data_IF_495967463819
#
_entry.id   IF_495967463819
#
_cell.length_a   1.000
_cell.length_b   1.000
_cell.length_c   1.000
_cell.angle_alpha   90.00
_cell.angle_beta   90.00
_cell.angle_gamma   90.00
#
_symmetry.space_group_name_H-M   'P 1'
#
loop_
_entity.id
_entity.type
_entity.pdbx_description
1 polymer ?
#
# COMPACT_ATOMS: atom_id res chain seq x y z
N UNK A 1 -32.72 4.78 29.80
CA UNK A 1 -31.85 3.51 29.19
C UNK A 1 -30.64 3.57 28.87
N UNK A 2 -29.60 3.88 29.11
CA UNK A 2 -28.07 4.00 28.32
C UNK A 2 -28.30 3.01 27.85
N UNK A 3 -28.05 2.80 26.47
CA UNK A 3 -27.37 1.71 25.84
C UNK A 3 -25.86 2.14 25.61
N UNK A 4 -24.89 1.74 26.90
CA UNK A 4 -23.82 1.76 26.88
C UNK A 4 -23.08 0.93 24.79
N UNK A 5 -23.11 1.83 24.56
CA UNK A 5 -21.81 1.29 23.30
C UNK A 5 -20.60 0.81 23.79
N UNK A 6 -20.72 -0.64 23.68
CA UNK A 6 -19.28 -1.03 23.51
C UNK A 6 -18.21 -0.22 23.15
N UNK A 7 -17.42 0.45 23.49
CA UNK A 7 -16.24 0.64 23.39
C UNK A 7 -15.62 -0.38 23.06
N UNK A 8 -15.09 -0.54 21.32
CA UNK A 8 -14.35 -1.47 20.71
C UNK A 8 -12.81 -1.51 21.09
N UNK A 9 -12.67 -2.59 22.30
CA UNK A 9 -11.77 -2.95 22.71
C UNK A 9 -11.19 -3.52 21.01
N UNK A 10 -10.46 -2.30 20.39
CA UNK A 10 -9.53 -3.06 19.61
C UNK A 10 -8.73 -4.00 19.70
N UNK A 11 -8.58 -4.71 19.16
CA UNK A 11 -8.37 -6.44 19.26
C UNK A 11 -6.33 -6.20 19.35
N UNK A 12 -6.03 -4.74 18.49
CA UNK A 12 -4.49 -4.79 18.70
C UNK A 12 -4.55 -3.23 19.68
N UNK A 13 -4.18 -2.75 21.28
CA UNK A 13 -4.26 -1.31 21.29
C UNK A 13 -3.68 -1.04 21.07
N UNK A 14 -3.81 0.28 20.98
CA UNK A 14 -2.59 1.32 20.38
C UNK A 14 -1.72 1.59 21.09
N UNK A 15 -1.39 1.19 22.44
CA UNK A 15 -0.01 1.25 23.24
C UNK A 15 0.53 -0.02 22.86
N UNK A 16 -0.13 -1.21 22.41
CA UNK A 16 -0.03 -2.33 21.57
C UNK A 16 1.49 -2.13 20.29
N UNK A 17 0.73 -1.40 19.65
CA UNK A 17 1.15 -1.48 18.24
C UNK A 17 2.41 -0.10 18.57
N UNK A 18 2.35 1.25 18.99
CA UNK A 18 3.41 2.10 19.81
C UNK A 18 4.50 1.23 20.12
N UNK A 19 4.26 0.29 21.18
CA UNK A 19 5.48 -0.30 21.58
C UNK A 19 6.17 -1.25 20.63
N UNK A 20 5.76 -1.39 19.85
CA UNK A 20 5.96 -2.01 18.37
C UNK A 20 7.19 -1.17 17.76
N UNK A 21 6.61 -0.02 17.13
CA UNK A 21 6.93 0.77 16.08
C UNK A 21 8.14 1.62 17.22
N UNK A 22 8.30 1.58 18.41
CA UNK A 22 9.44 2.76 18.65
C UNK A 22 11.02 2.33 18.27
N UNK A 23 11.40 3.70 18.31
CA UNK A 23 12.37 4.08 17.54
C UNK A 23 12.21 3.72 16.03
N UNK A 24 11.06 3.16 15.32
CA UNK A 24 11.13 2.62 13.97
C UNK A 24 10.51 3.16 12.87
N UNK A 25 11.15 3.09 11.73
CA UNK A 25 10.55 4.18 10.57
C UNK A 25 10.31 3.02 9.43
N UNK A 26 8.53 3.30 9.92
CA UNK A 26 7.74 2.42 9.05
C UNK A 26 7.30 3.09 7.70
N UNK A 27 7.59 2.31 6.55
CA UNK A 27 7.54 2.89 5.21
C UNK A 27 6.19 2.02 4.55
N UNK A 28 5.29 2.17 3.61
CA UNK A 28 4.52 2.47 2.62
C UNK A 28 4.80 2.34 1.75
N UNK A 29 5.19 2.05 0.34
CA UNK A 29 5.76 2.54 -0.92
C UNK A 29 4.46 1.54 -1.69
N UNK A 30 3.79 2.45 -2.54
CA UNK A 30 2.91 1.64 -3.67
C UNK A 30 1.80 2.98 -3.81
N UNK A 31 0.91 1.90 -4.09
CA UNK A 31 -0.67 2.68 -4.92
C UNK A 31 -1.53 3.22 -3.38
N UNK A 32 -2.43 3.86 -4.30
CA UNK A 32 -4.03 3.81 -3.41
C UNK A 32 -4.28 3.13 -2.34
N UNK A 33 -4.27 2.01 -2.66
CA UNK A 33 -3.88 1.04 -1.28
C UNK A 33 -2.95 0.60 -0.41
N UNK A 34 -1.69 0.82 -0.70
CA UNK A 34 -1.35 1.58 -0.05
C UNK A 34 -1.03 3.00 1.01
N UNK A 35 -1.53 3.37 0.83
CA UNK A 35 -1.95 5.16 0.77
C UNK A 35 -3.08 4.41 2.40
N UNK A 36 -4.22 3.62 1.74
CA UNK A 36 -4.98 3.14 2.63
C UNK A 36 -4.34 2.72 3.87
N UNK A 37 -3.70 1.66 3.96
CA UNK A 37 -3.12 1.22 4.55
C UNK A 37 -2.35 1.91 5.49
N UNK A 38 -1.25 2.95 5.18
CA UNK A 38 -0.58 4.20 6.05
C UNK A 38 -1.94 4.66 6.72
N UNK A 39 -2.73 5.54 6.05
CA UNK A 39 -3.95 6.23 6.67
C UNK A 39 -4.89 5.21 7.94
N UNK A 40 -4.96 4.46 7.54
CA UNK A 40 -5.67 3.30 8.59
C UNK A 40 -4.57 2.95 9.76
N UNK A 41 -3.15 3.28 9.82
CA UNK A 41 -2.35 3.14 10.80
C UNK A 41 -2.21 4.66 11.81
N UNK A 42 -2.06 5.42 10.46
CA UNK A 42 -1.45 6.77 11.18
C UNK A 42 -3.30 7.06 12.39
N UNK A 43 -4.51 6.66 12.12
CA UNK A 43 -5.85 6.47 12.12
C UNK A 43 -5.60 6.35 14.10
N UNK A 44 -5.56 4.38 13.33
CA UNK A 44 -4.98 3.85 14.77
C UNK A 44 -4.05 3.97 15.69
N UNK A 45 -3.14 4.72 15.22
CA UNK A 45 -1.73 5.42 16.67
C UNK A 45 -2.13 6.68 17.45
N UNK A 46 -2.92 7.47 16.21
CA UNK A 46 -3.61 8.55 17.06
C UNK A 46 -4.65 8.32 17.51
N UNK A 47 -5.66 7.15 17.61
CA UNK A 47 -6.80 7.16 17.88
C UNK A 47 -8.29 7.79 17.21
N UNK A 48 -7.67 8.42 16.05
CA UNK A 48 -8.52 9.47 15.25
C UNK A 48 -8.58 11.02 15.96
N UNK A 49 -7.55 11.10 16.66
CA UNK A 49 -7.23 12.73 16.78
C UNK A 49 -6.59 13.51 16.48
N UNK A 50 -6.79 14.79 16.30
CA UNK A 50 -5.44 15.82 16.21
C UNK A 50 -4.83 15.25 17.60
N UNK A 51 -2.98 15.33 17.47
CA UNK A 51 -2.41 15.33 18.21
C UNK A 51 -0.99 15.87 18.16
N UNK A 52 -0.46 17.18 19.16
CA UNK A 52 0.58 17.92 19.16
C UNK A 52 1.99 17.16 18.89
N UNK A 53 1.98 15.75 19.35
CA UNK A 53 2.82 14.70 19.53
C UNK A 53 3.41 14.60 17.84
N UNK A 54 2.60 14.63 17.18
CA UNK A 54 2.76 14.40 15.73
C UNK A 54 2.88 15.22 14.86
N UNK A 55 4.33 15.42 14.08
CA UNK A 55 5.10 16.12 13.63
C UNK A 55 5.24 15.96 12.05
N UNK A 56 5.15 16.83 10.90
CA UNK A 56 5.05 16.45 9.52
C UNK A 56 6.53 16.78 9.68
N UNK A 57 7.49 15.65 8.81
CA UNK A 57 8.82 15.48 8.46
C UNK A 57 8.91 15.22 7.00
N UNK A 58 7.95 15.68 6.48
CA UNK A 58 8.05 15.12 4.93
C UNK A 58 9.13 15.49 4.22
N UNK A 59 9.79 16.95 4.26
CA UNK A 59 11.24 17.33 4.21
C UNK A 59 12.10 16.60 4.54
N UNK A 60 12.47 15.39 4.97
CA UNK A 60 13.78 14.59 5.83
C UNK A 60 13.65 13.31 4.39
N UNK A 61 12.51 13.05 4.11
CA UNK A 61 12.28 12.46 2.96
C UNK A 61 12.23 13.00 1.63
N UNK A 62 12.60 13.77 1.45
CA UNK A 62 12.09 14.79 -0.31
C UNK A 62 10.52 14.33 -0.68
N UNK A 63 9.74 14.11 0.46
CA UNK A 63 8.54 14.41 0.46
C UNK A 63 8.29 15.73 0.45
N UNK A 64 8.40 17.16 -0.41
CA UNK A 64 8.05 18.23 -0.53
C UNK A 64 7.03 18.66 -1.70
N UNK A 65 5.64 19.23 -1.76
CA UNK A 65 4.99 19.18 -2.50
C UNK A 65 6.11 20.22 -3.38
N UNK A 66 6.14 19.48 -4.73
CA UNK A 66 6.85 20.20 -5.83
C UNK A 66 6.34 21.69 -6.31
N UNK A 67 6.67 22.78 -6.62
CA UNK A 67 5.83 24.09 -7.28
C UNK A 67 4.74 23.38 -8.39
N UNK A 68 3.69 23.77 -8.28
CA UNK A 68 2.52 23.75 -8.97
C UNK A 68 1.79 21.96 -9.32
N UNK A 69 2.36 21.06 -8.38
CA UNK A 69 1.76 20.35 -8.56
C UNK A 69 0.67 20.19 -7.24
N UNK A 70 -0.51 18.93 -7.74
CA UNK A 70 -1.25 19.01 -6.84
C UNK A 70 -1.47 18.69 -5.35
N UNK A 71 -0.30 17.66 -5.29
CA UNK A 71 -0.25 16.94 -3.95
C UNK A 71 1.43 16.85 -3.84
N UNK A 72 1.88 16.45 -2.69
CA UNK A 72 3.55 16.07 -2.79
C UNK A 72 3.51 14.34 -3.15
N UNK A 73 4.61 13.74 -3.62
CA UNK A 73 4.49 12.51 -3.62
C UNK A 73 4.08 11.41 -2.56
N UNK A 74 4.26 11.82 -0.98
CA UNK A 74 3.99 10.86 -0.25
C UNK A 74 4.53 11.99 0.76
N UNK A 75 3.79 11.45 2.28
CA UNK A 75 3.92 12.21 3.37
C UNK A 75 4.83 11.38 4.33
N UNK A 76 5.81 11.79 5.61
CA UNK A 76 5.86 10.62 6.83
C UNK A 76 5.38 12.08 7.84
N UNK A 77 5.44 11.19 8.80
CA UNK A 77 4.32 11.90 10.24
C UNK A 77 5.62 11.25 11.34
N UNK A 78 6.07 11.95 12.28
CA UNK A 78 7.18 11.65 13.26
C UNK A 78 6.15 11.79 14.51
N UNK A 79 6.20 10.27 15.42
CA UNK A 79 5.77 10.30 16.63
C UNK A 79 6.87 11.05 17.58
N UNK A 80 6.93 12.06 18.34
CA UNK A 80 7.79 12.66 18.96
C UNK A 80 8.20 11.73 20.38
N UNK A 81 7.40 11.29 20.74
CA UNK A 81 7.28 10.42 21.88
C UNK A 81 8.00 9.30 21.99
N UNK A 82 7.40 8.73 20.89
CA UNK A 82 8.12 7.28 20.47
C UNK A 82 9.08 6.73 19.40
N UNK A 83 9.33 8.31 19.22
CA UNK A 83 10.62 8.85 17.98
C UNK A 83 10.33 8.07 16.84
N UNK A 84 8.88 7.38 16.53
CA UNK A 84 8.75 6.14 15.23
C UNK A 84 7.85 7.75 14.22
N UNK A 85 8.59 7.02 13.20
CA UNK A 85 7.90 7.69 11.91
C UNK A 85 7.35 6.83 11.36
N UNK A 86 6.26 7.33 10.65
CA UNK A 86 5.32 6.48 9.75
C UNK A 86 5.41 7.40 8.17
N UNK A 87 5.44 6.70 7.41
CA UNK A 87 5.85 7.66 5.90
C UNK A 87 4.94 6.63 5.06
N UNK A 88 4.29 7.49 3.79
CA UNK A 88 4.08 6.51 2.76
C UNK A 88 5.28 7.53 1.29
N UNK A 89 5.04 6.47 0.23
CA UNK A 89 5.27 7.46 -1.04
C UNK A 89 4.54 6.48 -1.85
N UNK A 90 4.16 7.45 -2.55
CA UNK A 90 3.35 7.26 -3.76
C UNK A 90 4.16 6.69 -5.21
N UNK A 91 4.04 5.03 -5.43
CA UNK A 91 5.11 4.64 -6.28
C UNK A 91 4.00 3.15 -7.18
N UNK A 92 2.88 3.92 -7.62
CA UNK A 92 1.62 3.15 -8.41
C UNK A 92 2.21 1.60 -8.85
N UNK A 93 3.06 2.08 -9.86
CA UNK A 93 3.92 0.97 -10.79
C UNK A 93 4.97 0.23 -9.55
N UNK A 94 5.91 0.87 -8.66
CA UNK A 94 7.07 0.27 -7.99
C UNK A 94 8.30 0.52 -9.41
N UNK A 95 8.54 1.20 -9.93
CA UNK A 95 9.27 1.35 -11.45
C UNK A 95 9.94 2.74 -10.67
N UNK A 96 10.98 2.63 -11.61
CA UNK A 96 11.89 4.40 -11.45
C UNK A 96 10.93 4.93 -12.95
N UNK A 97 10.30 5.97 -12.72
CA UNK A 97 9.53 6.94 -13.73
C UNK A 97 10.08 8.03 -14.02
N UNK A 98 10.69 8.19 -15.39
CA UNK A 98 11.33 9.53 -15.71
C UNK A 98 10.44 9.59 -16.83
N UNK A 99 10.11 11.52 -16.95
CA UNK A 99 9.56 12.18 -17.62
C UNK A 99 11.18 12.30 -19.09
N UNK A 100 10.48 11.96 -20.18
CA UNK A 100 11.42 11.72 -21.23
C UNK A 100 11.70 13.14 -21.88
N UNK A 101 10.97 13.97 -21.66
CA UNK A 101 11.32 15.32 -22.12
C UNK A 101 10.87 16.70 -21.09
N UNK A 102 11.58 17.05 -20.07
CA UNK A 102 11.03 18.02 -19.10
C UNK A 102 10.06 19.24 -19.28
N UNK A 103 10.50 19.49 -20.76
CA UNK A 103 10.45 20.80 -21.16
C UNK A 103 8.65 20.76 -22.00
N UNK A 104 8.24 19.83 -22.32
CA UNK A 104 7.19 19.38 -22.54
C UNK A 104 5.85 18.83 -21.60
N UNK A 105 4.86 19.74 -21.25
CA UNK A 105 3.75 19.07 -20.28
C UNK A 105 2.96 18.10 -20.33
N UNK A 106 2.93 17.46 -21.77
CA UNK A 106 2.39 16.52 -22.41
C UNK A 106 3.42 15.28 -22.48
N UNK A 107 4.98 15.31 -22.24
CA UNK A 107 5.83 14.36 -22.37
C UNK A 107 5.27 12.77 -21.87
N UNK A 108 5.67 12.10 -22.34
CA UNK A 108 5.83 10.65 -22.42
C UNK A 108 6.51 9.93 -21.07
N UNK A 109 6.19 9.44 -19.49
CA UNK A 109 6.64 8.79 -19.07
C UNK A 109 7.75 7.69 -19.11
N UNK A 110 8.65 7.27 -19.04
CA UNK A 110 9.24 6.18 -19.01
C UNK A 110 8.65 5.17 -18.20
N UNK A 111 8.24 4.23 -17.64
CA UNK A 111 7.85 2.87 -16.59
C UNK A 111 9.59 2.35 -16.55
N UNK A 112 10.36 2.04 -16.08
CA UNK A 112 11.34 1.30 -16.18
C UNK A 112 11.21 0.36 -15.39
N UNK A 113 11.09 -0.59 -15.65
CA UNK A 113 10.44 -2.19 -15.17
C UNK A 113 11.88 -3.06 -14.42
N UNK A 114 13.17 -2.37 -14.92
CA UNK A 114 14.40 -3.07 -14.48
C UNK A 114 14.79 -2.24 -13.31
N UNK A 115 14.22 -0.98 -12.79
CA UNK A 115 14.71 0.11 -11.86
C UNK A 115 13.54 -0.09 -10.72
N UNK A 116 14.15 -0.34 -9.86
CA UNK A 116 13.45 0.10 -8.32
C UNK A 116 12.99 1.56 -8.22
N UNK A 117 11.95 2.20 -7.37
CA UNK A 117 11.57 3.35 -7.15
C UNK A 117 12.82 4.62 -7.18
N UNK A 118 13.65 5.51 -7.32
CA UNK A 118 14.62 6.69 -7.08
C UNK A 118 14.98 6.38 -5.80
N UNK A 119 13.00 6.81 -4.72
CA UNK A 119 13.12 7.36 -3.86
C UNK A 119 13.23 5.79 -2.65
N UNK A 120 12.78 4.56 -3.21
CA UNK A 120 13.22 3.51 -2.57
C UNK A 120 14.45 3.41 -2.58
N UNK A 121 15.40 3.10 -3.44
CA UNK A 121 16.97 3.56 -3.85
C UNK A 121 17.73 3.85 -3.06
N UNK A 122 17.21 5.51 -2.54
CA UNK A 122 18.05 6.16 -2.28
C UNK A 122 17.53 6.31 -0.12
N UNK A 123 16.21 6.08 0.03
CA UNK A 123 15.74 5.80 0.99
C UNK A 123 15.87 4.60 2.25
N UNK A 124 16.04 3.57 1.44
CA UNK A 124 16.09 2.04 1.89
C UNK A 124 16.68 1.74 3.05
N UNK A 125 18.02 3.11 3.09
CA UNK A 125 18.56 2.40 4.46
C UNK A 125 18.11 3.02 5.63
N UNK A 126 17.00 4.15 5.83
CA UNK A 126 16.82 4.67 6.97
C UNK A 126 15.76 3.89 7.25
N UNK A 127 14.75 2.99 6.79
CA UNK A 127 13.93 2.29 7.62
C UNK A 127 13.52 0.97 7.90
N UNK A 128 13.21 0.52 8.78
CA UNK A 128 12.96 -0.45 9.78
C UNK A 128 11.93 -1.53 9.17
N UNK A 129 11.13 -0.65 8.92
CA UNK A 129 9.43 -1.74 7.98
C UNK A 129 9.57 -1.05 6.71
N UNK A 130 9.57 -1.52 5.85
CA UNK A 130 9.09 -1.54 4.55
C UNK A 130 7.85 -2.65 3.74
N UNK A 131 6.77 -2.14 3.38
CA UNK A 131 5.20 -2.74 3.03
C UNK A 131 5.65 -2.32 1.49
N UNK A 132 5.80 -2.94 0.87
CA UNK A 132 5.20 -2.81 -0.75
C UNK A 132 4.00 -2.75 -1.33
N UNK A 133 3.25 -2.26 -2.03
CA UNK A 133 1.95 -2.96 -3.38
C UNK A 133 2.41 -2.11 -4.35
N UNK A 134 1.83 -3.14 -5.59
CA UNK A 134 1.40 -2.52 -6.26
C UNK A 134 -0.15 -3.63 -7.34
N UNK A 135 -0.72 -2.80 -8.21
CA UNK A 135 -1.61 -3.57 -9.01
C UNK A 135 -2.35 -3.07 -9.66
N UNK A 136 -3.69 -2.33 -8.84
CA UNK A 136 -4.86 -1.66 -9.56
C UNK A 136 -3.98 -0.52 -10.42
N UNK A 137 -3.08 0.20 -10.73
CA UNK A 137 -2.68 0.79 -12.00
C UNK A 137 -1.63 0.00 -12.97
N UNK A 138 -1.68 -1.17 -13.41
CA UNK A 138 -1.52 -2.29 -14.02
C UNK A 138 -2.71 -2.25 -15.23
N UNK A 139 -2.88 -1.36 -16.43
CA UNK A 139 -3.94 -1.50 -16.64
C UNK A 139 -4.07 -0.88 -18.10
N UNK A 140 -4.29 -0.62 -19.48
CA UNK A 140 -4.48 0.20 -20.42
C UNK A 140 -5.15 1.57 -19.85
N UNK A 141 -6.56 1.74 -19.57
CA UNK A 141 -6.68 2.95 -18.92
C UNK A 141 -5.67 3.91 -18.00
N UNK A 142 -4.85 3.37 -17.17
CA UNK A 142 -4.34 4.09 -16.56
C UNK A 142 -2.82 4.35 -17.01
N UNK A 143 -2.26 4.06 -17.66
CA UNK A 143 -0.74 4.04 -19.04
C UNK A 143 -1.37 5.20 -19.44
N UNK A 144 -2.35 5.00 -20.25
CA UNK A 144 -2.74 6.40 -21.32
C UNK A 144 -3.21 7.69 -20.66
N UNK A 145 -3.83 7.34 -19.56
CA UNK A 145 -3.97 8.67 -18.46
C UNK A 145 -3.09 9.36 -17.88
N UNK A 146 -1.76 8.52 -17.92
CA UNK A 146 -0.72 9.05 -16.91
C UNK A 146 0.53 9.32 -18.17
N UNK A 147 0.28 8.82 -19.79
CA UNK A 147 1.35 8.80 -20.36
C UNK A 147 2.32 8.08 -20.25
N UNK A 148 2.44 6.87 -19.89
CA UNK A 148 2.99 6.02 -19.32
C UNK A 148 3.55 4.87 -20.60
N UNK A 149 5.10 5.00 -20.82
CA UNK A 149 5.31 4.10 -22.05
C UNK A 149 6.43 3.04 -21.20
N UNK A 150 6.12 1.63 -21.55
CA UNK A 150 7.42 0.61 -20.85
C UNK A 150 8.53 0.64 -21.87
N UNK A 151 9.20 0.62 -20.20
CA UNK A 151 10.51 0.59 -20.91
C UNK A 151 11.57 -0.83 -20.39
N UNK A 152 12.83 -1.01 -20.58
CA UNK A 152 13.40 -2.26 -20.09
C UNK A 152 14.45 -1.88 -20.89
N UNK A 153 15.70 -1.88 -19.91
CA UNK A 153 17.18 -1.59 -20.04
C UNK A 153 17.42 -0.03 -20.85
N UNK A 154 16.39 0.71 -20.10
CA UNK A 154 16.31 2.00 -20.74
C UNK A 154 15.67 2.38 -22.16
N UNK A 155 15.39 1.28 -22.95
CA UNK A 155 15.24 1.38 -24.28
C UNK A 155 13.20 1.16 -24.19
N UNK A 156 12.45 1.89 -25.67
CA UNK A 156 10.94 1.92 -25.06
C UNK A 156 10.60 0.50 -25.63
N UNK A 157 10.18 -0.19 -24.71
CA UNK A 157 9.16 -1.14 -24.98
C UNK A 157 7.41 -1.97 -25.49
N UNK A 158 7.12 -1.23 -26.54
CA UNK A 158 5.62 -0.32 -26.67
C UNK A 158 4.98 -1.90 -26.66
N UNK A 159 5.48 -2.99 -27.12
CA UNK A 159 4.54 -4.13 -27.12
C UNK A 159 4.62 -4.91 -26.19
N UNK A 160 5.16 -4.82 -25.09
CA UNK A 160 5.04 -5.66 -23.76
C UNK A 160 3.80 -5.42 -23.21
N UNK A 161 3.15 -6.85 -22.75
CA UNK A 161 2.10 -6.52 -21.90
C UNK A 161 2.00 -6.27 -21.09
N UNK A 162 1.32 -5.30 -20.05
CA UNK A 162 1.24 -4.45 -18.77
C UNK A 162 0.89 -5.59 -17.67
N UNK A 163 0.26 -6.89 -17.82
CA UNK A 163 0.33 -7.93 -17.18
C UNK A 163 1.52 -8.43 -16.75
N UNK A 164 2.03 -8.48 -17.79
CA UNK A 164 3.44 -9.41 -17.48
C UNK A 164 4.42 -8.81 -17.44
N UNK A 165 4.44 -7.07 -17.62
CA UNK A 165 5.00 -6.04 -17.29
C UNK A 165 4.80 -5.64 -15.90
N UNK A 166 3.78 -5.98 -15.32
CA UNK A 166 3.78 -5.99 -13.75
C UNK A 166 4.34 -7.53 -13.10
N UNK A 167 4.19 -8.32 -13.80
CA UNK A 167 4.89 -9.53 -12.81
C UNK A 167 6.24 -9.54 -12.75
N UNK A 168 6.62 -8.93 -14.00
CA UNK A 168 8.19 -8.78 -14.20
C UNK A 168 8.91 -7.87 -12.97
N UNK A 169 7.92 -6.71 -13.14
CA UNK A 169 8.53 -5.58 -11.84
C UNK A 169 7.98 -6.18 -10.52
N UNK A 170 7.31 -6.94 -9.69
CA UNK A 170 6.87 -7.70 -8.75
C UNK A 170 8.33 -8.25 -8.36
N UNK A 171 8.77 -9.47 -9.66
CA UNK A 171 9.64 -9.93 -9.46
C UNK A 171 10.84 -9.45 -9.16
N UNK A 172 11.42 -7.96 -9.73
CA UNK A 172 12.65 -7.43 -10.06
C UNK A 172 12.73 -6.62 -8.64
N UNK A 173 11.49 -6.28 -8.07
CA UNK A 173 11.39 -5.44 -6.75
C UNK A 173 11.52 -6.18 -5.47
N UNK A 174 11.06 -7.38 -5.49
CA UNK A 174 11.40 -8.23 -4.27
C UNK A 174 12.26 -9.11 -4.22
N UNK A 175 13.18 -9.32 -5.50
CA UNK A 175 14.63 -9.36 -5.25
C UNK A 175 15.20 -8.59 -5.05
N UNK A 176 15.70 -7.47 -5.99
CA UNK A 176 16.21 -6.43 -5.48
C UNK A 176 16.35 -5.87 -4.25
N UNK A 177 15.12 -6.22 -3.34
CA UNK A 177 14.86 -5.58 -1.77
C UNK A 177 15.40 -7.00 -1.12
N UNK A 178 15.23 -7.79 -1.22
CA UNK A 178 15.93 -9.27 -0.79
C UNK A 178 17.91 -8.82 -1.08
N UNK A 179 17.90 -8.74 -1.71
CA UNK A 179 19.39 -8.78 -2.07
C UNK A 179 20.02 -7.28 -1.12
N UNK A 180 19.34 -5.90 -0.88
CA UNK A 180 19.70 -5.46 0.30
C UNK A 180 19.43 -5.19 1.61
N UNK A 181 18.67 -6.80 2.06
CA UNK A 181 18.43 -7.25 3.44
C UNK A 181 20.11 -7.59 4.14
N UNK A 182 21.00 -8.49 3.55
CA UNK A 182 22.56 -8.17 4.14
C UNK A 182 23.16 -7.04 4.43
N UNK A 183 22.83 -5.65 3.91
CA UNK A 183 23.20 -4.83 4.17
C UNK A 183 22.80 -3.90 5.17
N UNK A 184 21.44 -4.33 4.82
CA UNK A 184 20.21 -3.43 6.10
C UNK A 184 19.69 -4.62 6.96
N UNK A 185 20.46 -5.55 8.13
CA UNK A 185 19.78 -6.81 9.01
C UNK A 185 18.76 -6.01 9.86
N UNK A 186 18.63 -4.74 10.30
CA UNK A 186 17.06 -4.45 10.91
C UNK A 186 16.09 -4.02 10.44
N UNK A 187 16.26 -3.99 9.19
CA UNK A 187 14.74 -3.85 7.86
C UNK A 187 14.13 -5.17 7.74
N UNK A 188 12.85 -5.35 8.07
CA UNK A 188 11.72 -6.36 7.44
C UNK A 188 11.08 -5.37 6.70
N UNK A 189 11.20 -6.52 5.64
CA UNK A 189 10.89 -5.81 4.52
C UNK A 189 9.47 -7.13 3.80
N UNK A 190 8.30 -6.66 3.71
CA UNK A 190 6.70 -7.02 3.59
C UNK A 190 6.46 -6.53 2.04
N UNK A 191 6.23 -7.55 0.92
CA UNK A 191 5.49 -7.69 0.02
C UNK A 191 3.91 -8.25 0.38
N UNK A 192 2.82 -7.28 0.40
CA UNK A 192 1.44 -7.03 0.32
C UNK A 192 0.63 -7.78 -0.68
N UNK A 193 0.00 -8.69 -0.70
CA UNK A 193 -1.09 -9.13 -1.96
C UNK A 193 -1.57 -8.36 -2.16
N UNK A 194 -2.54 -8.50 -3.20
CA UNK A 194 -3.41 -7.69 -3.89
C UNK A 194 -4.72 -7.60 -2.86
N UNK A 195 -5.44 -5.91 -2.98
CA UNK A 195 -6.52 -6.23 -2.52
C UNK A 195 -7.85 -5.70 -3.30
N UNK A 196 -8.43 -6.96 -3.09
CA UNK A 196 -9.75 -7.39 -4.31
C UNK A 196 -10.70 -5.46 -4.27
N UNK A 197 -11.43 -5.67 -5.43
CA UNK A 197 -12.25 -4.88 -5.84
C UNK A 197 -13.92 -5.60 -5.43
N UNK A 198 -14.83 -4.96 -5.33
CA UNK A 198 -16.10 -6.09 -5.22
C UNK A 198 -17.02 -4.90 -6.22
N UNK A 199 -17.20 -5.55 -7.72
CA UNK A 199 -17.96 -4.27 -8.44
C UNK A 199 -18.99 -5.45 -8.84
N UNK A 200 -20.71 -5.49 -8.58
CA UNK A 200 -22.19 -5.92 -8.83
C UNK A 200 -23.13 -5.15 -10.36
N UNK A 201 -23.30 -5.75 -10.75
CA UNK A 201 -24.24 -5.53 -11.61
C UNK A 201 -23.66 -4.14 -12.63
N UNK A 202 -22.01 -4.68 -12.88
CA UNK A 202 -21.37 -3.51 -13.35
C UNK A 202 -19.44 -3.64 -13.58
N UNK A 203 -19.15 -2.56 -13.79
CA UNK A 203 -17.96 -2.79 -13.74
C UNK A 203 -17.44 -1.59 -13.10
N UNK A 204 -16.07 -1.21 -12.67
CA UNK A 204 -15.70 0.74 -12.73
C UNK A 204 -16.18 1.85 -13.56
N UNK A 205 -16.41 1.48 -14.93
CA UNK A 205 -16.46 2.44 -15.80
C UNK A 205 -18.13 2.34 -16.49
N UNK A 206 -18.91 1.30 -15.76
CA UNK A 206 -20.52 0.54 -16.72
C UNK A 206 -21.16 0.62 -15.52
N UNK A 207 -21.24 1.12 -14.37
CA UNK A 207 -22.50 1.28 -13.37
C UNK A 207 -22.36 0.37 -12.72
N UNK A 208 -21.46 -0.57 -12.10
CA UNK A 208 -20.96 -1.09 -10.76
C UNK A 208 -21.12 -0.61 -10.00
N UNK A 209 -21.98 -1.11 -8.85
CA UNK A 209 -22.17 -1.10 -7.34
C UNK A 209 -21.49 -2.02 -6.47
N UNK A 210 -21.31 -1.40 -4.99
CA UNK A 210 -20.84 -2.10 -3.98
C UNK A 210 -21.63 -1.71 -2.69
N UNK A 211 -22.90 -1.11 -2.35
CA UNK A 211 -23.22 -1.05 -1.69
C UNK A 211 -24.57 -2.05 -0.66
N UNK A 212 -23.73 -3.13 -0.88
CA UNK A 212 -24.14 -4.23 0.20
C UNK A 212 -23.23 -3.72 1.30
N UNK A 213 -24.56 -4.22 2.29
CA UNK A 213 -24.15 -3.61 3.64
C UNK A 213 -24.46 -4.90 4.37
N UNK A 214 -24.44 -6.12 4.02
CA UNK A 214 -24.29 -7.41 4.93
C UNK A 214 -23.01 -7.89 5.05
N UNK A 215 -22.49 -7.96 6.01
CA UNK A 215 -21.11 -8.08 6.31
C UNK A 215 -20.97 -9.71 6.32
N UNK A 216 -19.77 -10.22 5.29
CA UNK A 216 -19.76 -11.85 4.94
C UNK A 216 -20.52 -11.92 4.22
N UNK A 217 -21.48 -11.33 3.17
CA UNK A 217 -22.59 -12.08 2.43
C UNK A 217 -22.05 -12.98 1.30
N UNK A 218 -20.87 -13.36 1.19
CA UNK A 218 -20.05 -13.98 0.11
C UNK A 218 -20.05 -15.38 0.85
N UNK A 219 -19.66 -15.44 2.43
CA UNK A 219 -19.53 -16.71 3.26
C UNK A 219 -18.37 -16.20 4.16
N UNK A 220 -18.29 -16.63 5.41
CA UNK A 220 -17.29 -16.26 6.57
C UNK A 220 -16.29 -17.21 6.63
N UNK A 221 -15.88 -17.98 5.31
CA UNK A 221 -14.74 -18.91 5.20
C UNK A 221 -14.01 -18.40 4.11
N UNK A 222 -12.77 -18.33 4.33
CA UNK A 222 -11.35 -18.60 3.09
C UNK A 222 -11.38 -20.30 3.25
N UNK A 223 -12.29 -20.57 1.81
CA UNK A 223 -11.91 -22.29 1.55
C UNK A 223 -10.46 -22.97 0.86
N UNK A 224 -9.67 -21.57 0.77
CA UNK A 224 -8.76 -21.98 -0.26
C UNK A 224 -7.16 -22.11 0.79
N UNK A 225 -6.81 -23.43 0.61
CA UNK A 225 -5.42 -23.10 1.31
C UNK A 225 -4.26 -22.46 0.48
N UNK A 226 -4.69 -22.04 -0.41
CA UNK A 226 -3.67 -21.03 -1.38
C UNK A 226 -4.00 -19.62 -1.54
N UNK A 227 -3.01 -18.72 -2.09
CA UNK A 227 -2.86 -17.62 -1.35
C UNK A 227 -4.11 -16.60 -2.56
N UNK A 228 -4.79 -15.91 -2.47
CA UNK A 228 -5.47 -14.93 -3.44
C UNK A 228 -4.63 -14.43 -4.57
N UNK A 229 -3.44 -14.31 -4.01
CA UNK A 229 -2.63 -13.90 -4.94
C UNK A 229 -1.59 -14.25 -5.52
N UNK A 230 -1.42 -15.36 -5.55
CA UNK A 230 -0.44 -16.95 -5.62
C UNK A 230 0.93 -16.58 -6.69
N UNK A 231 0.85 -15.73 -7.78
CA UNK A 231 2.25 -15.01 -8.60
C UNK A 231 3.02 -14.06 -7.59
N UNK A 232 2.39 -13.41 -6.41
CA UNK A 232 3.43 -12.97 -5.59
C UNK A 232 3.52 -13.56 -4.66
N UNK A 233 2.76 -14.52 -4.09
CA UNK A 233 2.80 -15.48 -3.05
C UNK A 233 4.33 -16.01 -3.21
N UNK A 234 4.16 -17.11 -5.00
CA UNK A 234 5.24 -17.56 -5.70
C UNK A 234 7.10 -16.67 -5.88
N UNK A 235 6.64 -15.50 -5.71
CA UNK A 235 7.57 -14.14 -6.04
C UNK A 235 8.59 -14.10 -4.86
N UNK A 236 7.64 -13.83 -3.70
CA UNK A 236 8.40 -14.04 -2.04
C UNK A 236 8.59 -15.41 -1.75
N UNK A 237 8.24 -16.21 -2.21
CA UNK A 237 8.70 -17.49 -1.54
C UNK A 237 10.13 -17.22 -1.37
N UNK A 238 10.79 -18.44 -1.11
CA UNK A 238 12.25 -18.24 -0.87
C UNK A 238 12.99 -16.77 -0.94
N UNK A 239 12.40 -16.06 -0.18
CA UNK A 239 13.09 -15.10 -0.11
C UNK A 239 13.12 -14.59 1.69
N UNK A 240 14.16 -13.30 2.19
CA UNK A 240 14.05 -13.01 2.90
C UNK A 240 12.79 -12.04 3.34
N UNK A 241 11.82 -11.47 2.31
CA UNK A 241 10.62 -10.41 2.79
C UNK A 241 9.23 -11.74 3.44
N UNK A 242 9.06 -11.17 3.90
CA UNK A 242 7.84 -11.24 4.24
C UNK A 242 6.16 -11.40 3.44
N UNK A 243 5.51 -12.10 2.82
CA UNK A 243 4.13 -11.80 2.69
C UNK A 243 3.33 -11.56 3.50
N UNK A 244 2.91 -10.40 3.02
CA UNK A 244 1.62 -10.16 3.96
C UNK A 244 0.41 -10.52 2.97
N UNK A 245 -0.13 -11.29 3.34
CA UNK A 245 -1.51 -12.03 2.95
C UNK A 245 -2.79 -11.50 2.75
N UNK A 246 -3.50 -10.37 2.51
CA UNK A 246 -4.31 -9.77 2.73
C UNK A 246 -5.79 -10.07 1.83
N UNK A 247 -5.60 -10.93 0.76
CA UNK A 247 -6.14 -10.97 -0.57
C UNK A 247 -7.68 -11.62 0.19
N UNK A 248 -7.59 -12.92 0.25
CA UNK A 248 -8.72 -13.71 0.10
C UNK A 248 -9.79 -13.33 1.76
N UNK A 249 -9.17 -12.45 2.65
CA UNK A 249 -9.77 -11.89 4.01
C UNK A 249 -10.81 -10.76 3.43
N UNK A 250 -10.05 -10.55 2.63
CA UNK A 250 -10.50 -8.90 2.13
C UNK A 250 -11.82 -9.15 1.13
N UNK A 251 -11.82 -10.01 0.66
CA UNK A 251 -12.64 -10.58 -0.53
C UNK A 251 -14.06 -10.95 0.47
N UNK A 252 -13.87 -11.53 1.44
CA UNK A 252 -15.32 -11.72 2.21
C UNK A 252 -16.08 -10.44 2.50
N UNK A 253 -15.02 -9.13 2.77
CA UNK A 253 -15.63 -7.92 3.19
C UNK A 253 -16.40 -6.71 2.15
N UNK A 254 -16.69 -7.74 0.99
CA UNK A 254 -17.21 -6.53 -0.01
C UNK A 254 -18.32 -5.43 0.61
N UNK A 255 -18.92 -5.16 2.24
CA UNK A 255 -19.64 -4.29 2.70
C UNK A 255 -18.90 -3.35 2.83
N UNK A 256 -17.34 -3.34 2.72
CA UNK A 256 -16.35 -2.76 3.57
C UNK A 256 -15.58 -1.00 2.63
N UNK A 257 -16.46 -1.33 1.37
CA UNK A 257 -16.07 -0.46 0.32
C UNK A 257 -16.42 1.01 0.81
N UNK A 258 -16.12 1.85 0.39
CA UNK A 258 -16.51 3.51 0.22
C UNK A 258 -17.71 3.78 -0.51
N UNK A 259 -17.92 3.22 -1.99
CA UNK A 259 -19.36 2.69 -2.58
C UNK A 259 -19.79 4.33 -2.96
N UNK A 260 -21.07 4.90 -2.26
CA UNK A 260 -21.63 6.02 -3.12
C UNK A 260 -21.06 7.25 -1.89
N UNK A 261 -19.97 7.02 -0.60
CA UNK A 261 -19.94 7.94 -0.27
C UNK A 261 -18.52 8.93 -0.63
N UNK A 262 -18.04 8.48 -1.63
CA UNK A 262 -16.74 9.13 -2.15
C UNK A 262 -17.21 10.74 -2.27
N UNK A 263 -15.85 11.56 -1.50
CA UNK A 263 -16.15 12.83 -2.03
C UNK A 263 -16.20 13.90 -3.12
N UNK A 264 -16.19 12.84 -4.11
CA UNK A 264 -16.65 13.04 -5.55
C UNK A 264 -17.74 12.74 -6.02
N UNK A 265 -19.20 13.27 -5.24
CA UNK A 265 -20.24 12.97 -5.67
C UNK A 265 -20.75 13.96 -7.16
N UNK A 266 -20.26 14.06 -7.67
CA UNK A 266 -20.41 14.12 -9.28
C UNK A 266 -20.63 12.86 -10.35
N UNK A 267 -20.40 11.79 -10.15
CA UNK A 267 -20.74 10.89 -10.77
C UNK A 267 -21.11 9.72 -9.92
N UNK A 268 -22.79 9.05 -10.78
CA UNK A 268 -23.25 7.73 -10.51
C UNK A 268 -22.34 6.14 -10.34
N UNK A 269 -21.10 6.86 -10.22
CA UNK A 269 -19.74 5.33 -10.00
C UNK A 269 -19.96 5.84 -8.78
N UNK A 270 -19.97 4.37 -8.52
CA UNK A 270 -19.37 4.12 -6.93
C UNK A 270 -17.82 3.64 -6.94
N UNK A 271 -17.20 4.13 -5.42
CA UNK A 271 -16.09 3.18 -5.35
C UNK A 271 -15.64 2.40 -4.33
N UNK A 272 -15.66 0.85 -5.55
CA UNK A 272 -15.74 -0.38 -5.11
C UNK A 272 -14.34 -0.68 -5.18
N UNK A 273 -13.32 0.05 -5.05
CA UNK A 273 -11.71 -0.32 -5.14
C UNK A 273 -11.32 0.24 -3.30
N UNK A 274 -11.69 1.54 -3.28
CA UNK A 274 -10.74 1.60 -1.78
C UNK A 274 -11.91 1.50 -0.89
N UNK A 275 -11.16 1.44 0.83
CA UNK A 275 -12.14 1.10 1.67
C UNK A 275 -12.35 2.29 2.67
N UNK A 276 -13.78 1.96 3.61
CA UNK A 276 -13.57 3.09 4.60
C UNK A 276 -12.47 2.72 5.41
N UNK A 277 -12.53 3.85 6.28
CA UNK A 277 -11.49 4.12 7.31
C UNK A 277 -12.46 4.36 8.97
N UNK A 278 -12.59 3.74 9.81
CA UNK A 278 -12.15 2.17 10.51
C UNK A 278 -12.24 1.78 9.30
N UNK A 279 -11.90 0.46 9.02
CA UNK A 279 -11.94 -0.67 8.04
C UNK A 279 -11.44 -1.71 8.22
N UNK A 280 -11.12 -2.72 7.11
CA UNK A 280 -10.34 -3.55 6.33
C UNK A 280 -9.18 -3.32 6.51
N UNK A 281 -8.82 -2.09 5.82
CA UNK A 281 -7.11 -1.63 6.29
C UNK A 281 -6.73 -1.70 7.88
N UNK A 282 -7.43 -1.53 8.79
CA UNK A 282 -6.98 -1.83 9.76
C UNK A 282 -6.64 -3.14 10.28
N UNK A 283 -7.53 -3.73 9.77
CA UNK A 283 -6.85 -5.58 9.81
C UNK A 283 -5.77 -6.17 8.90
N UNK A 284 -5.63 -4.89 7.61
CA UNK A 284 -4.26 -5.40 7.66
C UNK A 284 -3.07 -5.07 8.45
N UNK A 285 -3.11 -3.75 9.07
CA UNK A 285 -2.39 -3.16 9.82
C UNK A 285 -2.16 -4.39 10.84
N UNK A 286 -3.07 -4.83 11.98
CA UNK A 286 -3.07 -5.84 12.71
C UNK A 286 -2.51 -6.92 12.67
N UNK A 287 -2.70 -7.42 11.21
CA UNK A 287 -1.77 -8.79 10.66
C UNK A 287 -0.35 -7.99 10.80
N UNK A 288 0.52 -7.13 9.96
CA UNK A 288 1.31 -6.66 10.32
C UNK A 288 2.23 -6.67 11.10
N UNK A 289 1.40 -5.61 12.34
CA UNK A 289 1.94 -6.19 13.37
C UNK A 289 2.50 -7.48 14.60
N UNK A 290 1.14 -8.32 14.33
CA UNK A 290 1.21 -9.45 14.37
C UNK A 290 2.69 -10.23 13.68
N UNK A 291 2.50 -10.28 12.65
CA UNK A 291 4.16 -10.54 11.61
C UNK A 291 5.47 -10.18 12.22
N UNK A 292 4.76 -8.72 12.52
CA UNK A 292 6.51 -7.87 12.88
C UNK A 292 6.75 -8.46 14.21
N UNK A 293 5.72 -8.92 15.19
CA UNK A 293 6.25 -9.59 16.74
C UNK A 293 7.03 -10.83 17.02
N UNK A 294 6.54 -11.81 15.65
CA UNK A 294 7.11 -13.30 15.58
C UNK A 294 8.43 -13.12 14.91
N UNK A 295 8.49 -12.16 14.29
CA UNK A 295 9.95 -12.16 13.80
C UNK A 295 10.81 -11.49 14.65
N UNK A 296 10.86 -11.34 15.74
CA UNK A 296 11.46 -10.93 16.75
C UNK A 296 11.99 -12.12 17.66
N UNK A 297 10.85 -12.50 17.79
CA UNK A 297 11.21 -13.68 18.63
C UNK A 297 11.89 -14.94 18.57
N UNK A 298 11.91 -14.81 16.86
CA UNK A 298 13.10 -16.20 15.94
C UNK A 298 14.68 -15.61 16.12
N UNK A 299 15.17 -14.17 16.36
CA UNK A 299 16.27 -13.66 16.28
C UNK A 299 16.49 -13.62 18.19
N UNK A 300 15.89 -14.02 18.88
CA UNK A 300 16.30 -13.76 20.27
C UNK A 300 16.50 -15.78 20.62
N UNK A 301 16.61 -16.69 19.79
CA UNK A 301 16.65 -17.87 19.91
C UNK A 301 17.57 -18.27 18.74
#
# INVERSE_FOLDING_TARGET
MEKSVFLYDYCVSASYVHHRMWNQTVAFIGDSLGRQQFQSLMCMVSAGKDRHDIIDVGSEFDLVKAPGARRPNGWAYRFTRTNTTVLFYWSATLCDLNVLNQSDPNSQVAVHLDRPPSFLRNYIHRFDVLVLNTGHHWNNVKFEANNWVIHVGGIPNPDKNIIDAKDLVVHGIVNWVNSQLPRYPNLRAFYRSISPSHFFNGDWNSGGTCDNLTPLSKGRRVSKDESGDPRVAMVVKGTNLTFLDITALSELRDEGHISKYSKKQSSQMQDCLHWCLPGVPDTWNEILFALLSNSRNKRQH
#
